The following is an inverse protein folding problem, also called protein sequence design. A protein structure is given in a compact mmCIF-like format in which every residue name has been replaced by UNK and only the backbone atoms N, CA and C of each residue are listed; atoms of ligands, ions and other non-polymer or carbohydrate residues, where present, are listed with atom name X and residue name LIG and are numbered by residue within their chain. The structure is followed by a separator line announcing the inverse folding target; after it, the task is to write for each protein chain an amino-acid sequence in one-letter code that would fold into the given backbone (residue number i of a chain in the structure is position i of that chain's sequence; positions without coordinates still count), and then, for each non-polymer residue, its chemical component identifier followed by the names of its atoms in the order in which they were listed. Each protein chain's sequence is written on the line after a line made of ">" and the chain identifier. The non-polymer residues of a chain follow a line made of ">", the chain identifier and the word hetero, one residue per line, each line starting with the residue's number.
data_IF_310030531696
#
_entry.id   IF_310030531696
#
_cell.length_a   1.000
_cell.length_b   1.000
_cell.length_c   1.000
_cell.angle_alpha   90.00
_cell.angle_beta   90.00
_cell.angle_gamma   90.00
#
_symmetry.space_group_name_H-M   'P 1'
#
loop_
_entity.id
_entity.type
_entity.pdbx_description
1 polymer ?
#
# COMPACT_ATOMS: atom_id res chain seq x y z
N UNK A 1 -10.19 -45.78 -8.77
CA UNK A 1 -8.63 -46.40 -8.15
C UNK A 1 -7.82 -45.68 -8.91
N UNK A 2 -7.79 -44.81 -10.01
CA UNK A 2 -6.67 -43.57 -10.55
C UNK A 2 -6.91 -42.39 -9.81
N UNK A 3 -7.87 -42.12 -9.27
CA UNK A 3 -8.21 -41.18 -8.83
C UNK A 3 -7.15 -41.36 -7.24
N UNK A 4 -7.39 -42.23 -6.56
CA UNK A 4 -6.71 -42.66 -4.91
C UNK A 4 -5.17 -42.76 -4.96
N UNK A 5 -4.68 -42.83 -6.29
CA UNK A 5 -3.06 -43.61 -6.62
C UNK A 5 -2.80 -41.77 -6.95
N UNK A 6 -3.61 -41.11 -7.73
CA UNK A 6 -3.11 -39.50 -7.99
C UNK A 6 -3.28 -38.62 -6.75
N UNK A 7 -3.81 -39.04 -5.95
CA UNK A 7 -4.16 -38.26 -4.60
C UNK A 7 -3.02 -38.91 -3.54
N UNK A 8 -3.18 -39.97 -3.61
CA UNK A 8 -1.40 -40.17 -2.32
C UNK A 8 -0.43 -39.93 -3.11
N UNK A 9 0.12 -39.56 -4.10
CA UNK A 9 1.04 -39.07 -5.05
C UNK A 9 0.86 -37.40 -5.05
N UNK A 10 -0.09 -36.86 -5.11
CA UNK A 10 -0.34 -35.03 -4.43
C UNK A 10 0.19 -34.89 -2.83
N UNK A 11 -0.28 -35.74 -1.94
CA UNK A 11 -0.11 -35.74 -0.47
C UNK A 11 1.12 -35.92 0.01
N UNK A 12 1.78 -36.82 -1.08
CA UNK A 12 3.36 -37.31 -0.52
C UNK A 12 4.23 -36.07 -1.32
N UNK A 13 3.75 -35.93 -2.47
CA UNK A 13 4.56 -34.48 -2.58
C UNK A 13 4.75 -33.33 -1.89
N UNK A 14 3.37 -33.06 -1.55
CA UNK A 14 3.06 -31.91 -0.68
C UNK A 14 3.75 -31.70 0.56
N UNK A 15 3.83 -33.32 1.09
CA UNK A 15 4.26 -33.35 2.34
C UNK A 15 6.44 -33.39 2.03
N UNK A 16 6.53 -33.62 0.76
CA UNK A 16 8.14 -33.55 0.40
C UNK A 16 8.25 -31.98 0.32
N UNK A 17 7.31 -31.51 -0.03
CA UNK A 17 7.32 -29.88 -0.29
C UNK A 17 7.95 -28.96 1.20
N UNK A 18 7.18 -29.18 2.21
CA UNK A 18 6.64 -28.74 3.32
C UNK A 18 8.01 -29.21 4.03
N UNK A 19 8.75 -30.45 4.22
CA UNK A 19 9.79 -30.60 4.76
C UNK A 19 11.05 -29.84 4.34
N UNK A 20 11.20 -29.71 2.92
CA UNK A 20 11.82 -29.15 2.47
C UNK A 20 12.61 -27.54 2.81
N UNK A 21 11.19 -27.01 2.84
CA UNK A 21 10.81 -25.40 2.99
C UNK A 21 11.09 -25.41 4.70
N UNK A 22 11.08 -26.69 5.51
CA UNK A 22 11.31 -26.37 6.74
C UNK A 22 12.77 -26.24 7.26
N UNK A 23 13.87 -27.00 6.50
CA UNK A 23 15.01 -26.56 6.23
C UNK A 23 15.97 -25.43 6.44
N UNK A 24 15.11 -24.25 6.03
CA UNK A 24 15.12 -23.32 5.69
C UNK A 24 14.71 -22.22 6.27
N UNK A 25 13.46 -22.35 7.11
CA UNK A 25 12.10 -21.74 7.49
C UNK A 25 12.07 -22.32 9.26
N UNK A 26 12.67 -21.49 10.05
CA UNK A 26 12.33 -21.89 11.50
C UNK A 26 10.56 -21.24 11.37
N UNK A 27 9.70 -22.18 11.35
CA UNK A 27 8.16 -21.77 11.46
C UNK A 27 8.07 -21.57 12.60
N UNK A 28 8.43 -21.56 14.16
CA UNK A 28 8.35 -21.63 15.34
C UNK A 28 8.53 -20.25 15.20
N UNK A 29 9.73 -19.29 15.21
CA UNK A 29 9.99 -18.35 15.64
C UNK A 29 9.75 -17.17 13.91
N UNK A 30 9.52 -17.54 13.17
CA UNK A 30 8.73 -16.84 12.07
C UNK A 30 7.31 -16.76 13.05
N UNK A 31 6.17 -17.65 13.33
CA UNK A 31 5.03 -17.53 13.65
C UNK A 31 5.17 -16.33 14.94
N UNK A 32 6.49 -16.33 15.78
CA UNK A 32 6.43 -15.32 16.84
C UNK A 32 5.34 -15.77 17.98
N UNK A 33 4.39 -14.57 18.30
CA UNK A 33 3.65 -14.68 19.13
C UNK A 33 2.23 -14.72 18.75
N UNK A 34 2.19 -15.09 17.35
CA UNK A 34 0.86 -14.92 16.69
C UNK A 34 0.16 -16.53 17.17
N UNK A 35 -0.99 -16.99 17.31
CA UNK A 35 -1.21 -18.36 16.85
C UNK A 35 -0.89 -19.56 16.49
N UNK A 36 -0.86 -20.96 17.02
CA UNK A 36 -0.04 -21.84 16.60
C UNK A 36 -0.48 -22.05 14.87
N UNK A 37 0.12 -21.77 13.90
CA UNK A 37 -0.35 -22.26 12.47
C UNK A 37 0.33 -23.84 12.25
N UNK A 38 -0.02 -24.49 11.08
CA UNK A 38 0.66 -25.66 10.43
C UNK A 38 1.52 -24.56 8.94
N UNK A 39 2.67 -24.86 9.05
CA UNK A 39 3.17 -24.43 8.00
C UNK A 39 3.06 -24.98 6.88
N UNK A 40 2.42 -23.79 5.12
CA UNK A 40 1.99 -24.80 4.15
C UNK A 40 3.03 -23.51 3.40
N UNK A 41 3.53 -24.35 1.88
CA UNK A 41 4.35 -23.51 1.04
C UNK A 41 3.64 -22.38 0.15
N UNK A 42 3.88 -21.36 0.33
CA UNK A 42 3.36 -20.38 -0.13
C UNK A 42 2.08 -19.81 -0.08
N UNK A 43 1.35 -20.42 1.43
CA UNK A 43 0.38 -19.64 1.93
C UNK A 43 0.51 -18.64 2.92
N UNK A 44 1.83 -18.18 3.71
CA UNK A 44 1.92 -16.97 4.74
C UNK A 44 3.31 -17.06 4.01
N UNK A 45 4.21 -17.20 4.65
CA UNK A 45 5.43 -17.42 3.84
C UNK A 45 5.92 -17.54 2.24
N UNK A 46 6.86 -16.77 1.76
CA UNK A 46 7.28 -15.55 1.91
C UNK A 46 6.82 -13.86 2.05
N UNK A 47 5.54 -14.17 1.19
CA UNK A 47 5.04 -12.82 0.48
C UNK A 47 3.59 -12.61 1.16
N UNK A 48 2.99 -13.79 1.39
CA UNK A 48 1.15 -13.65 1.60
C UNK A 48 0.52 -13.41 2.64
N UNK A 49 1.59 -13.52 3.56
CA UNK A 49 1.61 -13.67 5.04
C UNK A 49 0.64 -11.89 5.08
N UNK A 50 1.01 -10.85 4.26
CA UNK A 50 0.17 -9.28 4.50
C UNK A 50 -0.93 -9.31 4.38
N UNK A 51 -1.80 -10.78 3.74
CA UNK A 51 -3.33 -10.69 4.04
C UNK A 51 -3.70 -11.17 4.90
N UNK A 52 -2.75 -11.87 5.68
CA UNK A 52 -3.86 -12.79 6.99
C UNK A 52 -3.84 -11.99 7.85
N UNK A 53 -4.72 -11.41 8.82
CA UNK A 53 -4.85 -10.58 10.33
C UNK A 53 -3.70 -11.16 11.15
N UNK A 54 -3.08 -12.38 11.52
CA UNK A 54 -2.27 -12.56 12.71
C UNK A 54 -0.87 -12.16 12.04
N UNK A 55 -0.47 -11.76 10.76
CA UNK A 55 0.61 -11.71 10.37
C UNK A 55 0.60 -10.04 9.65
N UNK A 56 -0.12 -9.52 9.01
CA UNK A 56 -0.56 -8.46 7.69
C UNK A 56 -1.63 -7.67 8.48
N UNK A 57 -1.60 -6.55 7.14
CA UNK A 57 -2.48 -5.22 7.42
C UNK A 57 -3.15 -5.51 6.22
N UNK A 58 -3.33 -6.11 5.21
CA UNK A 58 -4.06 -6.49 3.88
C UNK A 58 -3.85 -5.19 3.24
N UNK A 59 -4.70 -5.22 1.79
CA UNK A 59 -3.68 -4.63 0.92
C UNK A 59 -3.83 -3.02 0.91
N UNK A 60 -4.78 -2.62 2.09
CA UNK A 60 -5.01 -1.18 2.46
C UNK A 60 -3.57 -0.73 3.00
N UNK A 61 -3.36 -1.71 4.13
CA UNK A 61 -2.08 -1.24 4.96
C UNK A 61 -0.84 -1.56 4.42
N UNK A 62 -0.37 -2.43 3.65
CA UNK A 62 0.31 -2.41 2.73
C UNK A 62 0.72 -1.48 1.28
N UNK A 63 -0.41 -0.61 0.93
CA UNK A 63 -0.21 -0.13 -0.17
C UNK A 63 -0.44 1.52 -0.06
N UNK A 64 -1.36 1.47 1.20
CA UNK A 64 -1.92 2.76 1.14
C UNK A 64 -0.82 3.72 1.79
N UNK A 65 0.09 3.61 2.51
CA UNK A 65 1.55 4.06 2.95
C UNK A 65 2.29 4.47 1.98
N UNK A 66 2.13 4.06 0.89
CA UNK A 66 3.24 4.01 -0.28
C UNK A 66 2.07 5.60 -1.12
N UNK A 67 1.03 4.69 -1.39
CA UNK A 67 0.33 5.96 -2.20
C UNK A 67 -0.02 7.02 -1.59
N UNK A 68 -0.53 6.95 -0.30
CA UNK A 68 -1.62 8.02 0.43
C UNK A 68 -0.58 9.22 0.66
N UNK A 69 0.46 9.12 0.68
CA UNK A 69 1.88 10.11 1.51
C UNK A 69 1.13 11.60 0.25
N UNK A 70 1.38 11.18 -1.13
CA UNK A 70 1.23 12.82 -1.72
C UNK A 70 -0.30 13.14 -1.56
N UNK A 71 -1.61 12.34 -1.75
CA UNK A 71 -3.12 13.13 -1.25
C UNK A 71 -3.25 13.39 0.53
N UNK A 72 -2.53 12.66 1.47
CA UNK A 72 -2.45 13.46 2.34
C UNK A 72 -1.94 14.48 3.15
N UNK A 73 -0.59 14.52 2.82
CA UNK A 73 0.19 15.88 2.72
C UNK A 73 -0.57 17.34 2.11
N UNK A 74 -0.73 16.78 0.41
CA UNK A 74 -1.26 17.95 -0.55
C UNK A 74 -2.41 18.38 -0.11
N UNK A 75 -3.53 17.31 0.55
CA UNK A 75 -4.87 17.90 0.34
C UNK A 75 -4.92 17.88 2.09
N UNK A 76 -3.44 18.05 3.11
CA UNK A 76 -4.05 18.14 4.73
C UNK A 76 -4.98 16.92 5.09
N UNK A 77 -5.05 15.68 4.00
CA UNK A 77 -6.08 15.09 4.92
C UNK A 77 -5.57 14.23 6.47
N UNK A 78 -6.25 14.13 7.43
CA UNK A 78 -6.05 13.52 8.94
C UNK A 78 -6.74 12.42 9.07
N UNK A 79 -7.96 13.33 9.83
CA UNK A 79 -9.08 12.70 10.87
C UNK A 79 -10.56 12.49 9.67
N UNK A 80 -10.82 11.00 9.48
CA UNK A 80 -11.76 11.24 8.25
C UNK A 80 -13.44 11.13 9.83
N UNK A 81 -14.54 11.92 9.49
CA UNK A 81 -15.39 11.50 9.94
C UNK A 81 -16.29 10.32 9.76
N UNK A 82 -16.64 9.72 8.47
CA UNK A 82 -16.75 8.59 8.23
C UNK A 82 -16.12 7.43 7.34
N UNK A 83 -16.18 6.24 7.22
CA UNK A 83 -15.82 4.83 6.45
C UNK A 83 -16.71 3.90 5.73
N UNK A 84 -16.59 3.79 5.07
CA UNK A 84 -17.94 3.05 4.63
C UNK A 84 -17.13 2.14 3.25
N UNK A 85 -16.99 0.43 3.63
CA UNK A 85 -16.19 -0.08 3.07
C UNK A 85 -17.50 -1.26 2.49
N UNK A 86 -17.58 -1.46 1.04
CA UNK A 86 -17.71 -2.02 0.40
C UNK A 86 -16.87 -3.67 0.16
N UNK A 87 -16.74 -4.63 0.21
CA UNK A 87 -15.98 -5.71 -0.26
C UNK A 87 -17.24 -7.13 -0.13
N UNK A 88 -15.84 -8.08 -0.92
CA UNK A 88 -16.13 -9.49 -0.94
C UNK A 88 -16.74 -10.43 0.19
N UNK A 89 -16.82 -9.83 1.21
CA UNK A 89 -16.87 -10.48 2.37
C UNK A 89 -15.43 -10.58 3.16
N UNK A 90 -15.05 -11.23 4.35
CA UNK A 90 -13.86 -11.73 4.95
C UNK A 90 -14.04 -12.98 5.45
N UNK A 91 -13.44 -14.35 6.03
CA UNK A 91 -13.65 -15.16 6.45
C UNK A 91 -13.53 -15.56 7.73
N UNK A 92 -12.87 -13.87 8.40
CA UNK A 92 -12.24 -13.87 9.36
C UNK A 92 -10.58 -14.71 9.72
N UNK A 93 -10.20 -14.84 8.95
CA UNK A 93 -8.67 -15.69 9.27
C UNK A 93 -8.09 -14.33 7.89
N UNK A 94 -8.36 -14.04 6.64
CA UNK A 94 -7.75 -12.79 5.75
C UNK A 94 -8.54 -11.62 5.45
N UNK A 95 -8.17 -10.94 5.06
CA UNK A 95 -8.54 -9.57 4.50
C UNK A 95 -9.08 -9.89 3.03
N UNK A 96 -10.49 -9.08 3.04
CA UNK A 96 -11.60 -8.97 1.87
C UNK A 96 -10.64 -9.43 0.18
N UNK A 97 -10.90 -10.58 -0.45
CA UNK A 97 -10.21 -10.30 -1.73
C UNK A 97 -10.23 -9.70 -2.73
N UNK A 98 -11.39 -8.72 -2.63
CA UNK A 98 -11.67 -7.00 -2.79
C UNK A 98 -12.61 -5.95 -1.92
N UNK A 99 -12.12 -4.84 -2.23
CA UNK A 99 -12.65 -3.72 -1.18
C UNK A 99 -12.94 -1.88 -2.34
N UNK A 100 -14.19 -1.66 -2.06
CA UNK A 100 -13.77 -0.21 -2.34
C UNK A 100 -14.53 0.23 -1.00
N UNK A 101 -13.39 1.56 -0.37
CA UNK A 101 -13.80 1.79 1.29
C UNK A 101 -13.55 3.47 0.49
N UNK A 102 -14.64 3.98 1.24
CA UNK A 102 -15.34 5.69 0.98
C UNK A 102 -14.93 6.14 2.14
N UNK A 103 -13.90 7.14 2.42
CA UNK A 103 -13.31 8.35 3.66
C UNK A 103 -13.99 9.53 3.25
N UNK A 104 -14.81 10.07 4.38
CA UNK A 104 -15.59 11.31 4.20
C UNK A 104 -13.96 12.39 4.89
N UNK A 105 -13.52 12.74 4.73
CA UNK A 105 -12.94 13.94 5.08
C UNK A 105 -13.76 15.20 5.55
N UNK A 106 -13.64 16.18 6.83
CA UNK A 106 -14.00 16.81 7.18
C UNK A 106 -13.63 18.10 6.46
N UNK A 107 -14.10 19.28 5.94
CA UNK A 107 -13.75 20.60 5.85
C UNK A 107 -12.81 21.02 6.74
N UNK A 108 -12.28 22.16 6.28
CA UNK A 108 -11.58 22.61 7.30
C UNK A 108 -11.17 24.86 6.66
N UNK A 109 -10.62 25.21 7.69
CA UNK A 109 -10.38 26.57 7.34
C UNK A 109 -9.43 26.96 5.75
N UNK A 110 -9.33 25.72 5.91
CA UNK A 110 -8.10 25.95 4.47
C UNK A 110 -8.75 25.24 3.01
N UNK A 111 -9.07 24.22 3.27
CA UNK A 111 -9.95 23.17 1.88
C UNK A 111 -11.87 23.01 2.34
N UNK A 112 -12.30 22.59 1.47
CA UNK A 112 -13.43 22.04 1.35
C UNK A 112 -13.49 20.92 2.26
N UNK A 113 -14.93 19.88 2.27
CA UNK A 113 -14.58 18.38 2.75
C UNK A 113 -13.92 17.57 1.18
N UNK A 114 -13.68 16.48 1.37
CA UNK A 114 -12.92 15.38 0.43
C UNK A 114 -13.17 14.34 1.04
N UNK A 115 -14.57 13.62 -0.12
CA UNK A 115 -14.97 12.36 -0.06
C UNK A 115 -12.99 11.76 -0.66
N UNK A 116 -12.74 10.76 -0.10
CA UNK A 116 -11.66 10.07 -0.71
C UNK A 116 -12.00 8.28 -0.58
N UNK A 117 -11.37 7.92 -1.89
CA UNK A 117 -11.69 6.61 -2.22
C UNK A 117 -10.65 5.64 -2.62
N UNK A 118 -10.77 4.77 -1.68
CA UNK A 118 -9.78 3.29 -1.90
C UNK A 118 -10.62 2.16 -2.83
N UNK A 119 -9.56 1.68 -3.23
CA UNK A 119 -9.63 0.90 -4.66
C UNK A 119 -8.61 0.18 -4.33
N UNK A 120 -8.78 -1.68 -4.38
CA UNK A 120 -8.09 -3.00 -4.37
C UNK A 120 -8.27 -3.52 -4.80
N UNK A 121 -7.30 -4.94 -5.30
CA UNK A 121 -7.61 -5.55 -6.20
C UNK A 121 -7.55 -5.35 -7.74
N UNK A 122 -6.44 -6.62 -8.71
CA UNK A 122 -6.22 -6.00 -10.22
C UNK A 122 -7.68 -5.77 -10.93
N UNK A 123 -8.01 -4.96 -11.71
CA UNK A 123 -9.21 -4.93 -12.56
C UNK A 123 -10.33 -4.02 -11.70
N UNK A 124 -10.52 -3.85 -10.30
CA UNK A 124 -10.93 -3.26 -9.64
C UNK A 124 -10.61 -1.81 -9.33
N UNK A 125 -11.57 -0.76 -10.45
CA UNK A 125 -10.88 0.39 -10.27
C UNK A 125 -11.96 1.72 -10.38
N UNK A 126 -11.72 2.65 -10.44
CA UNK A 126 -12.55 3.87 -10.12
C UNK A 126 -13.25 4.26 -11.45
N UNK A 127 -14.57 4.18 -11.45
CA UNK A 127 -15.45 4.32 -13.22
C UNK A 127 -14.21 5.78 -14.34
N UNK A 128 -14.39 4.77 -15.08
CA UNK A 128 -13.20 5.58 -16.71
C UNK A 128 -14.00 6.77 -16.38
N UNK A 129 -14.71 7.37 -16.25
CA UNK A 129 -15.35 8.21 -16.69
C UNK A 129 -14.96 9.75 -15.60
N UNK A 130 -13.98 9.41 -14.87
CA UNK A 130 -13.53 10.11 -13.96
C UNK A 130 -11.93 10.75 -14.29
N UNK A 131 -11.56 9.63 -14.63
CA UNK A 131 -10.05 9.83 -15.48
C UNK A 131 -10.73 10.64 -16.68
N UNK A 132 -11.58 10.74 -17.63
CA UNK A 132 -11.38 10.62 -18.87
C UNK A 132 -12.02 12.10 -19.27
N UNK A 133 -12.46 12.98 -18.31
CA UNK A 133 -12.51 14.22 -17.53
C UNK A 133 -11.18 15.00 -17.36
N UNK A 134 -10.08 14.47 -17.49
CA UNK A 134 -8.58 14.75 -17.30
C UNK A 134 -8.21 14.24 -18.24
N UNK A 135 -8.22 13.94 -19.46
CA UNK A 135 -7.43 13.30 -20.58
C UNK A 135 -6.75 12.15 -19.95
N UNK A 136 -7.00 11.33 -19.37
CA UNK A 136 -6.40 10.01 -18.85
C UNK A 136 -7.19 8.87 -19.71
N UNK A 137 -7.00 8.68 -20.53
CA UNK A 137 -7.38 7.15 -21.52
C UNK A 137 -6.78 6.00 -21.12
N UNK A 138 -5.75 5.70 -20.22
CA UNK A 138 -5.49 4.50 -19.87
C UNK A 138 -5.18 4.80 -18.61
N UNK A 139 -5.85 4.01 -17.37
CA UNK A 139 -5.67 3.93 -15.92
C UNK A 139 -4.75 2.67 -15.52
N UNK A 140 -3.68 3.05 -14.74
CA UNK A 140 -2.38 2.18 -14.31
C UNK A 140 -3.24 1.13 -13.56
N UNK A 141 -2.51 0.24 -13.10
CA UNK A 141 -3.16 -0.84 -12.37
C UNK A 141 -2.64 -0.31 -10.89
N UNK A 142 -2.04 0.39 -10.39
CA UNK A 142 -1.79 1.29 -9.16
C UNK A 142 -1.74 2.61 -9.14
N UNK A 143 -2.07 3.46 -8.83
CA UNK A 143 -1.48 5.24 -8.60
C UNK A 143 -2.74 5.93 -7.74
N UNK A 144 -2.50 7.12 -7.90
CA UNK A 144 -3.63 8.11 -7.12
C UNK A 144 -3.74 8.89 -8.27
N UNK A 145 -5.13 9.27 -8.20
CA UNK A 145 -5.79 10.64 -8.98
C UNK A 145 -5.93 11.79 -8.39
N UNK A 146 -5.82 12.64 -7.37
CA UNK A 146 -6.54 13.65 -6.93
C UNK A 146 -6.83 15.25 -7.70
N UNK A 147 -8.29 14.90 -7.63
CA UNK A 147 -9.07 16.20 -8.39
C UNK A 147 -9.42 17.83 -7.59
N UNK A 148 -8.84 18.28 -8.59
CA UNK A 148 -9.13 20.05 -7.64
C UNK A 148 -9.64 20.83 -8.62
N UNK A 149 -10.22 22.19 -8.38
CA UNK A 149 -11.37 22.66 -9.43
C UNK A 149 -10.49 23.10 -10.20
N UNK A 150 -9.38 22.87 -10.62
CA UNK A 150 -9.09 23.89 -11.93
C UNK A 150 -8.39 22.58 -12.41
N UNK A 151 -7.88 21.31 -12.15
CA UNK A 151 -7.29 20.29 -13.01
C UNK A 151 -6.72 19.27 -11.96
N UNK A 152 -6.05 17.97 -12.15
CA UNK A 152 -6.22 17.06 -11.58
C UNK A 152 -4.45 16.52 -11.31
N UNK A 153 -4.09 16.11 -10.55
CA UNK A 153 -2.54 15.32 -10.30
C UNK A 153 -2.87 13.52 -10.71
N UNK A 154 -2.23 13.14 -11.43
CA UNK A 154 -2.71 11.48 -11.49
C UNK A 154 -0.98 11.15 -11.40
N UNK A 155 -0.80 10.33 -10.61
CA UNK A 155 0.41 9.26 -10.11
C UNK A 155 -0.16 8.07 -11.04
N UNK A 156 0.87 7.26 -11.71
CA UNK A 156 0.61 6.11 -12.33
C UNK A 156 1.72 5.11 -12.11
N UNK A 157 2.38 5.12 -10.33
CA UNK A 157 2.72 4.10 -10.18
C UNK A 157 2.46 3.66 -8.53
N UNK A 158 3.09 3.14 -7.87
CA UNK A 158 3.31 2.45 -6.48
C UNK A 158 3.53 3.43 -5.18
N UNK A 159 4.16 4.42 -5.71
CA UNK A 159 5.17 5.54 -4.96
C UNK A 159 4.75 6.89 -5.22
N UNK A 160 3.76 7.04 -5.92
CA UNK A 160 3.81 8.44 -6.59
C UNK A 160 5.17 9.08 -7.34
N UNK A 161 5.71 8.64 -7.77
CA UNK A 161 7.14 9.07 -8.21
C UNK A 161 7.22 9.44 -9.55
N UNK A 162 6.33 8.13 -10.35
CA UNK A 162 5.83 8.92 -11.91
C UNK A 162 4.32 9.33 -11.98
N UNK A 163 4.21 10.87 -12.12
CA UNK A 163 3.04 11.62 -12.16
C UNK A 163 2.88 12.46 -13.81
N UNK A 164 1.75 12.71 -13.52
CA UNK A 164 1.04 13.84 -14.35
C UNK A 164 0.37 14.93 -14.03
N UNK A 165 0.40 16.50 -14.63
CA UNK A 165 -0.78 17.06 -14.48
C UNK A 165 -1.02 17.20 -15.23
N UNK A 166 -2.78 17.53 -15.13
CA UNK A 166 -4.10 17.72 -15.80
C UNK A 166 -4.53 18.99 -15.96
N UNK A 167 -4.50 19.92 -16.91
CA UNK A 167 -5.16 20.92 -16.83
C UNK A 167 -4.15 22.20 -15.72
N UNK A 168 -3.29 21.97 -14.89
CA UNK A 168 -2.61 22.89 -14.66
C UNK A 168 -0.72 22.81 -15.04
N UNK A 169 0.12 23.78 -14.68
CA UNK A 169 0.91 23.90 -14.96
C UNK A 169 1.97 23.63 -13.82
N UNK A 170 2.90 23.08 -13.82
CA UNK A 170 4.29 22.75 -12.61
C UNK A 170 4.48 23.75 -12.30
N UNK A 171 4.31 24.23 -10.92
CA UNK A 171 5.32 25.19 -10.24
C UNK A 171 6.28 24.72 -9.98
N UNK A 172 7.41 25.92 -9.82
CA UNK A 172 8.69 25.24 -9.32
C UNK A 172 8.33 25.62 -7.91
N UNK A 173 8.93 24.69 -6.95
CA UNK A 173 9.17 24.49 -5.77
C UNK A 173 10.56 24.69 -5.04
N UNK A 174 10.47 25.53 -4.49
CA UNK A 174 11.96 25.66 -3.40
C UNK A 174 12.25 24.64 -2.74
N UNK A 175 12.44 23.66 -3.01
CA UNK A 175 13.12 22.86 -1.69
C UNK A 175 14.44 22.27 -1.52
N UNK A 176 14.37 22.13 0.16
CA UNK A 176 16.20 21.51 0.13
C UNK A 176 16.74 19.97 0.20
N UNK A 177 16.99 19.98 -0.95
CA UNK A 177 17.33 18.35 -1.43
C UNK A 177 17.94 17.49 -0.22
N UNK A 178 17.03 16.57 0.09
CA UNK A 178 18.16 15.27 0.93
C UNK A 178 19.72 15.38 0.41
N UNK A 179 20.66 14.97 0.63
CA UNK A 179 22.47 14.76 0.46
C UNK A 179 21.99 13.26 -0.19
N UNK A 180 22.19 13.30 -1.59
CA UNK A 180 22.18 11.76 -2.34
C UNK A 180 22.95 11.27 -2.04
N UNK A 181 23.20 9.69 -1.20
CA UNK A 181 23.49 8.42 -0.73
C UNK A 181 23.79 7.65 -1.30
N UNK A 182 23.56 7.70 -3.02
CA UNK A 182 23.15 6.69 -3.91
C UNK A 182 21.79 6.06 -4.07
N UNK A 183 21.12 6.40 -3.23
CA UNK A 183 19.69 5.66 -3.20
C UNK A 183 18.65 6.14 -2.52
N UNK A 184 17.40 6.04 -2.52
CA UNK A 184 16.32 7.14 -1.51
C UNK A 184 16.37 5.89 -0.52
N UNK A 185 16.19 4.92 -0.32
CA UNK A 185 16.69 4.59 0.93
C UNK A 185 17.84 4.72 1.38
N UNK A 186 18.85 4.40 1.66
CA UNK A 186 20.27 4.62 1.86
C UNK A 186 20.30 6.74 2.63
N UNK A 187 19.83 6.89 1.45
CA UNK A 187 19.63 8.82 2.04
C UNK A 187 18.30 8.56 2.76
N UNK A 188 17.16 8.44 2.97
CA UNK A 188 16.52 8.65 4.36
C UNK A 188 16.80 7.97 5.57
N UNK A 189 17.64 6.99 5.54
CA UNK A 189 18.39 6.20 6.66
C UNK A 189 19.23 7.09 7.31
N UNK A 190 20.08 7.34 6.25
CA UNK A 190 21.24 8.42 6.16
C UNK A 190 21.10 9.66 7.31
N UNK A 191 19.62 10.25 6.56
CA UNK A 191 19.42 11.95 7.17
C UNK A 191 18.72 11.09 8.77
N UNK A 192 17.69 10.13 8.74
CA UNK A 192 17.11 9.34 10.26
C UNK A 192 18.25 9.28 10.78
N UNK A 193 19.54 8.42 10.70
CA UNK A 193 20.15 8.56 12.00
C UNK A 193 21.38 9.75 12.55
N UNK A 194 21.37 10.33 11.47
CA UNK A 194 22.22 11.90 11.82
C UNK A 194 20.78 12.74 12.89
N UNK A 195 19.73 12.86 12.59
CA UNK A 195 18.67 13.39 13.06
C UNK A 195 18.38 13.31 14.81
N UNK A 196 18.60 11.56 14.66
CA UNK A 196 18.61 10.80 16.22
C UNK A 196 20.02 11.43 16.44
N UNK A 197 20.97 11.14 15.82
CA UNK A 197 22.24 11.61 17.09
C UNK A 197 22.29 13.30 17.42
N UNK A 198 21.73 13.88 16.67
CA UNK A 198 21.57 15.21 16.60
C UNK A 198 20.78 15.62 17.95
N UNK A 199 19.64 14.60 17.89
CA UNK A 199 18.22 14.92 18.69
C UNK A 199 17.34 15.89 18.07
N UNK A 200 17.38 16.37 16.14
CA UNK A 200 16.93 17.46 15.45
C UNK A 200 16.55 16.51 14.68
N UNK A 201 14.58 16.52 14.67
CA UNK A 201 14.15 16.03 13.22
C UNK A 201 14.33 16.95 12.40
N UNK A 202 14.73 18.02 12.03
CA UNK A 202 14.94 19.05 11.09
C UNK A 202 16.34 18.50 10.13
N UNK A 203 17.03 17.59 10.14
CA UNK A 203 17.91 17.34 9.44
C UNK A 203 17.42 16.14 8.26
N UNK A 204 15.88 15.54 8.44
CA UNK A 204 15.34 14.81 7.80
C UNK A 204 14.37 15.69 6.49
N UNK A 205 14.80 16.35 6.30
CA UNK A 205 14.68 16.55 4.91
C UNK A 205 13.49 16.17 4.42
N UNK A 206 14.01 15.00 3.75
CA UNK A 206 12.90 13.47 2.93
C UNK A 206 11.80 13.02 4.01
N UNK A 207 11.91 13.39 5.02
CA UNK A 207 10.80 12.44 5.79
C UNK A 207 10.05 13.95 6.54
N UNK A 208 10.36 14.55 6.84
CA UNK A 208 9.39 16.00 7.83
C UNK A 208 9.45 16.69 7.25
N UNK A 209 8.10 17.78 6.50
CA UNK A 209 8.01 18.80 6.17
C UNK A 209 7.01 19.77 7.42
N UNK A 210 7.69 20.84 7.62
CA UNK A 210 7.78 21.79 8.60
C UNK A 210 5.91 22.27 8.09
#
# INVERSE_FOLDING_TARGET
>A
PYDALLEVLLIAKKKEEIEKALERVDWKNWLGVAPPREFWPGLYHTFQHRGWWDFGTGALGDMACHQLTVPFASCGLRDPISVVAKSTGHDFDSFPASSIIKFEFPETSERPAIPFWWYDRKGNKPPMEIFEKHGITKVADSGVLVVGEKGAFYSSDDYCGKYELKGVDKVAADFEKAEDKGNFDITNMYELFRAKRANDPKICKSNFID
#
